data_IF_124755316635
#
_entry.id   IF_124755316635
#
_cell.length_a   1.000
_cell.length_b   1.000
_cell.length_c   1.000
_cell.angle_alpha   90.00
_cell.angle_beta   90.00
_cell.angle_gamma   90.00
#
_symmetry.space_group_name_H-M   'P 1'
#
loop_
_entity.id
_entity.type
_entity.pdbx_description
1 polymer ?
#
# COMPACT_ATOMS: atom_id res chain seq x y z
N UNK A 1 22.46 9.52 123.04
CA UNK A 1 21.12 10.11 122.66
C UNK A 1 21.81 11.21 121.48
N UNK A 2 20.78 10.19 120.15
CA UNK A 2 20.91 10.81 118.71
C UNK A 2 20.38 11.79 118.84
N UNK A 3 21.04 13.00 118.84
CA UNK A 3 20.31 14.41 118.04
C UNK A 3 20.39 14.62 116.40
N UNK A 4 19.44 13.94 115.64
CA UNK A 4 19.17 13.73 114.61
C UNK A 4 18.63 15.46 113.96
N UNK A 5 19.69 15.59 113.38
CA UNK A 5 19.74 16.90 112.99
C UNK A 5 18.47 16.99 111.89
N UNK A 6 16.99 17.24 112.30
CA UNK A 6 15.68 17.31 111.89
C UNK A 6 15.74 18.00 110.44
N UNK A 7 16.59 19.33 110.77
CA UNK A 7 15.97 20.26 109.25
C UNK A 7 17.40 19.67 108.06
N UNK A 8 17.83 18.86 108.43
CA UNK A 8 19.02 18.55 107.55
C UNK A 8 18.20 16.64 106.33
N UNK A 9 17.52 16.61 107.97
CA UNK A 9 16.85 15.19 107.33
C UNK A 9 15.76 15.97 106.28
N UNK A 10 14.96 16.88 106.77
CA UNK A 10 13.81 17.16 106.10
C UNK A 10 14.23 18.48 104.67
N UNK A 11 15.11 18.32 104.86
CA UNK A 11 15.96 18.99 103.03
C UNK A 11 16.40 17.91 102.36
N UNK A 12 17.29 16.64 102.83
CA UNK A 12 17.64 15.81 101.89
C UNK A 12 15.99 14.61 101.31
N UNK A 13 14.90 15.00 102.01
CA UNK A 13 13.39 14.44 102.06
C UNK A 13 12.55 14.91 101.09
N UNK A 14 12.69 16.29 100.73
CA UNK A 14 12.07 17.14 100.19
C UNK A 14 13.29 17.15 98.87
N UNK A 15 14.20 17.26 98.42
CA UNK A 15 15.17 16.84 97.73
C UNK A 15 15.05 15.58 96.58
N UNK A 16 14.84 14.40 97.58
CA UNK A 16 14.64 13.05 97.11
C UNK A 16 12.65 13.14 96.38
N UNK A 17 11.98 13.62 97.61
CA UNK A 17 10.70 14.08 96.46
C UNK A 17 11.10 14.77 95.47
N UNK A 18 11.58 15.92 95.35
CA UNK A 18 11.83 16.93 93.94
C UNK A 18 11.97 15.99 92.74
N UNK A 19 13.30 15.48 93.34
CA UNK A 19 13.42 13.77 91.77
C UNK A 19 12.73 13.45 91.49
N UNK A 20 12.15 12.73 92.53
CA UNK A 20 11.19 12.02 92.51
C UNK A 20 9.73 12.49 91.15
N UNK A 21 9.36 13.79 91.61
CA UNK A 21 8.53 14.52 90.95
C UNK A 21 9.21 14.31 89.27
N UNK A 22 10.19 15.12 88.88
CA UNK A 22 11.04 15.42 87.72
C UNK A 22 11.33 13.84 87.26
N UNK A 23 11.54 13.11 87.81
CA UNK A 23 12.17 11.53 87.08
C UNK A 23 10.21 11.12 86.30
N UNK A 24 9.01 11.51 87.30
CA UNK A 24 7.68 11.09 86.76
C UNK A 24 7.63 11.74 85.81
N UNK A 25 7.52 13.22 86.06
CA UNK A 25 7.18 14.37 84.57
C UNK A 25 7.81 13.73 83.13
N UNK A 26 9.14 13.38 82.98
CA UNK A 26 9.81 12.93 82.17
C UNK A 26 9.73 12.04 81.83
N UNK A 27 9.30 10.72 82.47
CA UNK A 27 8.56 9.54 81.42
C UNK A 27 7.35 9.81 81.30
N UNK A 28 6.38 10.64 81.81
CA UNK A 28 5.32 10.90 80.78
C UNK A 28 5.39 11.83 80.22
N UNK A 29 6.52 12.93 79.44
CA UNK A 29 6.91 13.41 78.46
C UNK A 29 7.53 12.23 77.37
N UNK A 30 8.54 11.29 78.12
CA UNK A 30 8.76 10.36 76.59
C UNK A 30 7.85 9.68 76.34
N UNK A 31 6.83 9.23 77.22
CA UNK A 31 5.70 8.18 76.64
C UNK A 31 4.95 9.13 76.32
N UNK A 32 4.30 10.61 75.72
CA UNK A 32 3.60 11.69 75.49
C UNK A 32 4.47 11.59 73.90
N UNK A 33 5.45 11.79 73.68
CA UNK A 33 6.42 12.34 72.51
C UNK A 33 6.35 10.49 71.50
N UNK A 34 6.57 9.60 72.70
CA UNK A 34 6.55 8.49 71.80
C UNK A 34 5.34 7.85 71.22
N UNK A 35 3.97 8.30 72.11
CA UNK A 35 2.90 8.20 71.45
C UNK A 35 2.69 8.85 69.92
N UNK A 36 2.75 10.14 70.09
CA UNK A 36 2.27 11.42 69.01
C UNK A 36 3.55 10.97 67.89
N UNK A 37 5.12 10.63 68.21
CA UNK A 37 5.51 10.28 67.15
C UNK A 37 4.70 8.55 66.24
N UNK A 38 4.40 7.74 67.08
CA UNK A 38 4.10 6.87 66.73
C UNK A 38 2.39 6.78 66.00
N UNK A 39 2.06 7.72 66.31
CA UNK A 39 0.48 7.87 65.41
C UNK A 39 1.24 8.74 64.16
N UNK A 40 2.03 9.82 64.36
CA UNK A 40 2.26 10.57 63.41
C UNK A 40 3.17 9.42 62.18
N UNK A 41 3.96 8.98 62.74
CA UNK A 41 4.27 7.65 61.41
C UNK A 41 3.25 6.59 60.98
N UNK A 42 1.98 6.16 62.16
CA UNK A 42 1.01 5.40 61.72
C UNK A 42 0.07 6.09 60.40
N UNK A 43 0.09 7.48 60.55
CA UNK A 43 -0.92 8.20 59.46
C UNK A 43 0.01 8.41 58.32
N UNK A 44 0.97 8.76 58.05
CA UNK A 44 2.41 8.77 57.47
C UNK A 44 2.02 7.35 56.33
N UNK A 45 2.32 6.14 57.18
CA UNK A 45 2.33 4.85 56.47
C UNK A 45 0.94 4.86 56.02
N UNK A 46 0.08 5.34 56.57
CA UNK A 46 -1.49 4.83 56.01
C UNK A 46 -1.79 5.55 54.89
N UNK A 47 -1.39 7.05 54.81
CA UNK A 47 -1.35 7.63 53.26
C UNK A 47 -0.62 7.40 52.08
N UNK A 48 0.74 6.97 52.27
CA UNK A 48 1.79 6.37 51.73
C UNK A 48 1.54 5.01 51.16
N UNK A 49 0.96 3.90 52.15
CA UNK A 49 0.01 2.71 51.50
C UNK A 49 -1.15 3.04 50.51
N UNK A 50 -2.22 3.65 51.23
CA UNK A 50 -3.56 4.62 50.21
C UNK A 50 -2.97 4.80 48.82
N UNK A 51 -2.28 5.65 48.91
CA UNK A 51 -1.36 6.70 47.74
C UNK A 51 -0.93 5.13 46.25
N UNK A 52 -0.13 4.45 47.31
CA UNK A 52 1.04 3.43 46.32
C UNK A 52 -0.52 2.53 45.32
N UNK A 53 -1.18 2.28 46.67
CA UNK A 53 -2.30 1.31 46.34
C UNK A 53 -3.55 2.01 45.31
N UNK A 54 -3.89 3.19 45.19
CA UNK A 54 -4.32 4.07 44.25
C UNK A 54 -3.81 4.01 42.96
N UNK A 55 -2.44 4.21 42.89
CA UNK A 55 -1.23 4.21 41.49
C UNK A 55 -1.34 2.61 41.10
N UNK A 56 -1.27 2.01 41.69
CA UNK A 56 -1.35 0.21 41.02
C UNK A 56 -2.42 0.09 40.76
N UNK A 57 -3.92 0.37 41.74
CA UNK A 57 -5.26 0.54 40.63
C UNK A 57 -5.24 1.12 39.80
N UNK A 58 -4.63 1.92 39.18
CA UNK A 58 -4.59 3.06 38.00
C UNK A 58 -4.12 2.53 36.68
N UNK A 59 -2.66 1.84 37.22
CA UNK A 59 -1.40 0.69 36.04
C UNK A 59 -1.96 -0.26 36.14
N UNK A 60 -2.87 -1.02 36.77
CA UNK A 60 -3.55 -2.03 36.43
C UNK A 60 -4.76 -2.49 35.38
N UNK A 61 -5.25 -1.09 35.64
CA UNK A 61 -6.29 -0.78 35.06
C UNK A 61 -5.92 -0.23 33.44
N UNK A 62 -4.30 0.52 33.43
CA UNK A 62 -4.53 1.06 32.08
C UNK A 62 -3.60 0.02 31.63
N UNK A 63 -2.56 -0.69 32.02
CA UNK A 63 -2.78 -2.07 31.08
C UNK A 63 -3.76 -3.05 30.98
N UNK A 64 -4.95 -2.81 31.03
CA UNK A 64 -6.17 -3.75 30.83
C UNK A 64 -6.63 -3.14 29.70
N UNK A 65 -6.31 -1.38 29.72
CA UNK A 65 -6.94 -0.95 28.71
C UNK A 65 -6.08 -0.92 26.98
N UNK A 66 -4.57 -0.98 27.49
CA UNK A 66 -3.38 -1.32 26.67
C UNK A 66 -3.72 -2.72 25.85
N UNK A 67 -4.11 -3.52 26.33
CA UNK A 67 -4.35 -5.14 26.34
C UNK A 67 -5.68 -5.02 25.26
N UNK A 68 -6.48 -4.21 25.98
CA UNK A 68 -7.28 -4.62 24.86
C UNK A 68 -7.60 -3.79 23.30
N UNK A 69 -6.66 -2.74 23.41
CA UNK A 69 -6.51 -1.65 22.45
C UNK A 69 -5.12 -2.13 21.16
N UNK A 70 -4.65 -3.45 22.23
CA UNK A 70 -3.16 -3.94 21.16
C UNK A 70 -4.35 -5.24 20.18
N UNK A 71 -5.59 -6.02 21.44
CA UNK A 71 -6.29 -6.76 20.40
C UNK A 71 -6.94 -6.25 19.63
N UNK A 72 -7.46 -5.38 19.64
CA UNK A 72 -7.84 -4.56 18.75
C UNK A 72 -7.14 -3.71 17.21
N UNK A 73 -6.17 -3.67 17.58
CA UNK A 73 -5.85 -3.27 16.40
C UNK A 73 -4.85 -4.33 15.67
N UNK A 74 -4.52 -5.22 16.74
CA UNK A 74 -3.97 -7.01 15.66
C UNK A 74 -5.55 -7.14 14.79
N UNK A 75 -6.57 -6.76 15.69
CA UNK A 75 -7.65 -7.32 14.72
C UNK A 75 -7.61 -6.78 13.22
N UNK A 76 -7.61 -5.46 13.54
CA UNK A 76 -7.88 -4.23 12.29
C UNK A 76 -6.48 -4.31 11.11
N UNK A 77 -5.55 -5.08 11.81
CA UNK A 77 -4.13 -5.60 10.84
C UNK A 77 -4.30 -6.58 10.12
N UNK A 78 -4.86 -7.93 10.93
CA UNK A 78 -5.58 -8.79 9.93
C UNK A 78 -6.31 -9.00 9.06
N UNK A 79 -7.42 -8.22 9.45
CA UNK A 79 -8.15 -7.85 8.41
C UNK A 79 -7.62 -6.63 7.16
N UNK A 80 -6.76 -5.88 6.82
CA UNK A 80 -6.01 -5.02 6.38
C UNK A 80 -5.48 -5.50 5.59
N UNK A 81 -4.26 -6.73 6.16
CA UNK A 81 -3.34 -7.67 5.79
C UNK A 81 -4.49 -8.50 4.61
N UNK A 82 -4.99 -9.33 5.34
CA UNK A 82 -6.31 -10.02 4.55
C UNK A 82 -7.49 -9.35 3.67
N UNK A 83 -7.51 -8.11 3.07
CA UNK A 83 -7.71 -7.29 2.02
C UNK A 83 -6.79 -6.67 1.46
N UNK A 84 -5.41 -6.49 1.42
CA UNK A 84 -4.36 -6.29 0.81
C UNK A 84 -4.23 -7.38 -0.45
N UNK A 85 -3.88 -8.05 0.21
CA UNK A 85 -3.98 -9.75 -0.35
C UNK A 85 -4.74 -10.37 -1.52
N UNK A 86 -6.08 -9.93 -1.17
CA UNK A 86 -7.23 -10.24 -1.85
C UNK A 86 -6.97 -8.86 -2.87
N UNK A 87 -6.83 -7.65 -2.75
CA UNK A 87 -6.61 -6.48 -4.05
C UNK A 87 -5.52 -7.06 -4.63
N UNK A 88 -4.69 -7.33 -4.25
CA UNK A 88 -3.07 -8.19 -5.08
C UNK A 88 -3.43 -8.92 -5.75
N UNK A 89 -3.84 -10.34 -5.47
CA UNK A 89 -4.46 -11.30 -6.09
C UNK A 89 -5.21 -10.85 -7.26
N UNK A 90 -6.28 -10.20 -6.98
CA UNK A 90 -7.51 -9.99 -8.56
C UNK A 90 -6.33 -8.95 -9.25
N UNK A 91 -5.88 -8.23 -8.68
CA UNK A 91 -4.83 -7.26 -9.89
C UNK A 91 -3.84 -8.02 -10.79
N UNK A 92 -3.23 -8.88 -9.90
CA UNK A 92 -2.53 -9.89 -10.69
C UNK A 92 -2.85 -10.64 -11.73
N UNK A 93 -4.43 -11.02 -11.19
CA UNK A 93 -4.84 -11.67 -12.35
C UNK A 93 -5.64 -10.98 -13.37
N UNK A 94 -6.19 -9.77 -13.50
CA UNK A 94 -6.55 -8.82 -14.25
C UNK A 94 -5.40 -8.04 -15.22
N UNK A 95 -3.91 -8.05 -14.72
CA UNK A 95 -3.14 -7.78 -15.77
C UNK A 95 -2.78 -8.89 -16.79
N UNK A 96 -2.90 -10.23 -15.87
CA UNK A 96 -2.38 -11.53 -16.84
C UNK A 96 -3.40 -11.78 -17.66
N UNK A 97 -4.61 -11.89 -17.43
CA UNK A 97 -6.14 -11.82 -18.64
C UNK A 97 -5.80 -11.06 -19.28
N UNK A 98 -5.28 -9.24 -18.71
CA UNK A 98 -5.26 -8.20 -19.91
C UNK A 98 -4.07 -8.59 -20.95
N UNK A 99 -2.88 -9.38 -20.42
CA UNK A 99 -1.96 -9.34 -21.14
C UNK A 99 -2.37 -10.36 -22.47
N UNK A 100 -2.54 -11.40 -22.20
CA UNK A 100 -3.38 -12.97 -22.67
C UNK A 100 -4.22 -12.30 -23.74
N UNK A 101 -5.05 -11.84 -23.27
CA UNK A 101 -6.06 -11.00 -24.02
C UNK A 101 -5.78 -10.14 -25.00
N UNK A 102 -4.59 -8.90 -25.37
CA UNK A 102 -4.06 -8.15 -25.85
C UNK A 102 -3.20 -9.25 -26.90
N UNK A 103 -2.00 -10.38 -26.24
CA UNK A 103 -1.45 -10.98 -27.17
C UNK A 103 -2.50 -11.96 -28.15
N UNK A 104 -3.83 -12.40 -27.45
CA UNK A 104 -4.24 -13.15 -28.42
C UNK A 104 -4.84 -12.17 -29.74
N UNK A 105 -5.08 -10.93 -29.10
CA UNK A 105 -6.00 -10.03 -30.31
C UNK A 105 -5.07 -9.24 -31.61
N UNK A 106 -3.72 -9.68 -30.98
CA UNK A 106 -2.73 -9.25 -31.69
C UNK A 106 -2.01 -10.25 -32.17
N UNK A 107 -2.35 -11.30 -32.51
CA UNK A 107 -1.94 -12.79 -33.00
C UNK A 107 -2.78 -12.94 -33.87
N UNK A 108 -4.32 -12.97 -33.48
CA UNK A 108 -5.29 -12.78 -34.48
C UNK A 108 -5.21 -11.89 -35.54
N UNK A 109 -4.72 -10.15 -34.80
CA UNK A 109 -4.57 -9.31 -36.35
C UNK A 109 -3.62 -9.89 -37.22
N UNK A 110 -2.12 -9.98 -36.63
CA UNK A 110 -1.29 -10.41 -37.61
C UNK A 110 -1.25 -11.77 -38.34
N UNK A 111 -1.94 -12.86 -38.44
CA UNK A 111 -2.70 -13.59 -38.75
C UNK A 111 -3.76 -13.11 -40.18
N UNK A 112 -4.89 -12.38 -40.11
CA UNK A 112 -5.53 -12.13 -40.28
C UNK A 112 -5.10 -10.54 -42.00
N UNK A 113 -3.74 -10.34 -40.99
CA UNK A 113 -3.06 -9.30 -42.16
C UNK A 113 -2.07 -10.35 -42.95
N UNK A 114 -1.45 -11.60 -42.90
CA UNK A 114 -0.76 -12.35 -43.59
C UNK A 114 -1.21 -12.53 -44.32
N UNK A 115 -3.07 -13.35 -44.28
CA UNK A 115 -3.39 -13.87 -45.15
C UNK A 115 -4.24 -12.91 -46.26
N UNK A 116 -3.98 -11.68 -45.80
CA UNK A 116 -4.07 -10.62 -47.16
C UNK A 116 -3.23 -11.27 -48.06
N UNK A 117 -3.15 -12.06 -48.83
CA UNK A 117 -1.93 -12.36 -49.99
C UNK A 117 -2.36 -11.05 -50.92
N UNK A 118 -1.78 -9.76 -50.92
CA UNK A 118 -1.70 -8.38 -51.28
C UNK A 118 -1.00 -9.23 -52.69
N UNK A 119 -1.29 -9.70 -53.45
CA UNK A 119 -0.30 -10.33 -54.77
C UNK A 119 -0.45 -8.43 -55.52
N UNK A 120 0.47 -8.16 -55.54
CA UNK A 120 0.57 -6.83 -56.20
C UNK A 120 0.22 -7.03 -57.34
N UNK A 121 -1.11 -5.86 -57.67
CA UNK A 121 -2.04 -5.13 -58.10
C UNK A 121 -1.56 -5.48 -60.04
N UNK A 122 -1.85 -6.21 -60.91
CA UNK A 122 -1.20 -5.97 -62.19
C UNK A 122 0.46 -6.92 -62.53
N UNK A 123 0.69 -7.89 -61.13
CA UNK A 123 1.85 -8.81 -61.45
C UNK A 123 2.36 -9.52 -62.48
N UNK A 124 1.12 -10.10 -62.70
CA UNK A 124 1.23 -11.18 -63.66
C UNK A 124 1.69 -10.40 -65.19
N UNK A 125 0.90 -8.99 -65.56
CA UNK A 125 1.11 -8.48 -66.49
C UNK A 125 2.07 -7.58 -66.50
N UNK A 126 2.51 -6.99 -65.09
CA UNK A 126 4.12 -6.97 -64.79
C UNK A 126 5.27 -8.02 -65.08
N UNK A 127 5.02 -8.85 -65.35
CA UNK A 127 5.97 -10.21 -65.16
C UNK A 127 6.42 -10.34 -66.56
N UNK A 128 5.35 -10.18 -67.29
CA UNK A 128 5.15 -10.15 -68.76
C UNK A 128 6.14 -9.35 -69.60
N UNK A 129 5.43 -8.24 -69.27
CA UNK A 129 5.88 -6.64 -69.99
C UNK A 129 7.62 -6.32 -69.65
N UNK A 130 7.44 -6.86 -69.17
CA UNK A 130 9.35 -7.06 -68.18
C UNK A 130 10.43 -7.88 -68.89
N UNK A 131 9.62 -9.38 -69.18
CA UNK A 131 10.31 -10.28 -69.90
C UNK A 131 10.20 -10.28 -71.41
N UNK A 132 9.54 -9.35 -72.12
CA UNK A 132 9.40 -8.86 -73.28
C UNK A 132 10.02 -7.95 -73.66
N UNK A 133 10.55 -6.34 -72.95
CA UNK A 133 11.44 -6.04 -73.13
C UNK A 133 12.57 -6.75 -72.86
N UNK A 134 12.93 -7.68 -72.22
CA UNK A 134 14.33 -7.73 -72.10
C UNK A 134 14.56 -9.34 -73.54
N UNK A 135 13.81 -9.79 -73.65
CA UNK A 135 13.95 -10.26 -75.21
C UNK A 135 14.11 -9.39 -76.35
N UNK A 136 13.09 -8.63 -76.46
CA UNK A 136 12.82 -7.70 -77.72
C UNK A 136 13.78 -6.23 -77.55
N UNK A 137 15.55 -6.60 -76.64
CA UNK A 137 16.21 -5.08 -76.30
C UNK A 137 16.11 -3.63 -77.96
N UNK A 138 16.37 -4.76 -78.98
CA UNK A 138 16.24 -3.68 -80.34
C UNK A 138 14.82 -3.35 -80.90
N UNK A 139 13.59 -4.01 -80.60
CA UNK A 139 12.54 -4.09 -81.29
C UNK A 139 11.95 -3.90 -80.13
N UNK A 140 11.54 -2.76 -79.61
CA UNK A 140 10.96 -2.39 -78.14
C UNK A 140 9.15 -2.38 -78.35
N UNK A 141 8.65 -2.19 -79.68
CA UNK A 141 7.81 -1.90 -80.10
C UNK A 141 6.48 -3.06 -80.47
N UNK A 142 7.29 -4.33 -80.02
CA UNK A 142 6.81 -5.22 -80.50
C UNK A 142 6.42 -5.43 -79.28
N UNK A 143 6.29 -5.17 -77.87
CA UNK A 143 5.73 -4.74 -76.41
C UNK A 143 4.92 -4.28 -76.38
N UNK A 144 4.37 -3.37 -77.14
CA UNK A 144 3.17 -2.16 -77.09
C UNK A 144 2.19 -2.42 -76.45
N UNK A 145 1.49 -3.71 -77.24
CA UNK A 145 0.14 -3.93 -76.91
C UNK A 145 0.14 -4.59 -75.18
N UNK A 146 1.42 -5.28 -74.82
CA UNK A 146 1.54 -5.82 -73.61
C UNK A 146 1.58 -4.33 -72.88
N UNK A 147 1.97 -3.48 -72.89
CA UNK A 147 2.38 -2.44 -72.38
C UNK A 147 0.98 -1.39 -72.27
N UNK A 148 0.18 -1.17 -73.07
CA UNK A 148 -1.30 -1.05 -73.06
C UNK A 148 -1.59 -1.89 -71.83
N UNK A 149 -2.05 -3.16 -72.60
CA UNK A 149 -2.59 -3.58 -71.07
C UNK A 149 -2.24 -3.21 -69.80
N UNK A 150 -0.49 -3.80 -69.59
CA UNK A 150 -0.74 -3.27 -68.22
C UNK A 150 -0.66 -1.66 -67.75
N UNK A 151 -0.74 -0.74 -68.65
CA UNK A 151 -1.10 0.48 -68.70
C UNK A 151 -2.56 0.60 -67.93
N UNK A 152 -3.85 -0.21 -68.65
CA UNK A 152 -5.08 -0.26 -68.69
C UNK A 152 -5.04 -1.12 -67.26
N UNK A 153 -4.55 -2.55 -66.92
CA UNK A 153 -4.71 -2.52 -65.65
C UNK A 153 -4.44 -1.59 -64.23
N UNK A 154 -2.91 -0.42 -64.50
CA UNK A 154 -2.61 -0.28 -63.27
C UNK A 154 -3.23 1.55 -63.61
N UNK A 155 -4.12 1.80 -64.58
CA UNK A 155 -5.34 2.87 -64.55
C UNK A 155 -6.62 2.82 -63.86
N UNK A 156 -6.97 1.21 -64.24
CA UNK A 156 -8.06 0.51 -63.41
C UNK A 156 -8.02 0.53 -61.96
N UNK A 157 -6.73 -0.02 -61.60
CA UNK A 157 -6.50 0.10 -60.01
C UNK A 157 -6.56 1.01 -59.75
N UNK A 158 -5.33 2.24 -60.04
CA UNK A 158 -5.48 3.55 -59.27
C UNK A 158 -6.94 3.94 -59.60
N UNK A 159 -7.67 4.04 -60.09
CA UNK A 159 -9.56 4.34 -59.71
C UNK A 159 -10.15 3.92 -58.63
N UNK A 160 -9.53 2.83 -58.14
CA UNK A 160 -10.12 1.75 -56.90
C UNK A 160 -9.00 2.51 -55.57
N UNK A 161 -8.11 3.30 -55.91
CA UNK A 161 -7.62 3.68 -54.63
C UNK A 161 -7.33 5.12 -54.53
N UNK A 162 -8.21 5.60 -54.99
CA UNK A 162 -8.69 7.03 -54.77
C UNK A 162 -9.53 7.51 -53.61
N UNK A 163 -8.79 8.13 -52.83
CA UNK A 163 -8.99 8.49 -51.42
C UNK A 163 -10.32 9.18 -51.68
N UNK A 164 -10.84 9.80 -52.70
CA UNK A 164 -11.87 10.40 -52.74
C UNK A 164 -13.55 9.59 -52.89
N UNK A 165 -13.11 7.92 -53.09
CA UNK A 165 -14.25 7.48 -53.33
C UNK A 165 -14.70 6.33 -51.98
N UNK A 166 -16.11 6.83 -51.70
CA UNK A 166 -16.57 5.34 -50.84
C UNK A 166 -16.26 3.71 -50.78
N UNK A 167 -15.03 4.05 -49.79
CA UNK A 167 -15.43 2.32 -49.53
C UNK A 167 -16.62 1.79 -50.04
N UNK A 168 -16.20 0.26 -50.02
CA UNK A 168 -17.15 -0.64 -50.31
C UNK A 168 -18.23 -0.54 -48.75
N UNK A 169 -18.90 -0.57 -48.19
CA UNK A 169 -19.76 -1.06 -46.83
C UNK A 169 -18.92 -2.31 -46.30
N UNK A 170 -17.98 -2.41 -46.00
CA UNK A 170 -17.77 -3.79 -45.59
C UNK A 170 -16.32 -3.69 -44.42
N UNK A 171 -16.60 -2.48 -44.00
CA UNK A 171 -15.79 -2.41 -42.29
C UNK A 171 -15.95 -1.65 -42.05
N UNK A 172 -17.56 -1.98 -41.20
CA UNK A 172 -18.60 -1.42 -40.45
C UNK A 172 -17.77 -3.18 -39.07
N UNK A 173 -16.77 -2.66 -38.30
CA UNK A 173 -15.97 -3.88 -37.84
C UNK A 173 -15.34 -3.31 -36.85
N UNK A 174 -14.13 -2.54 -37.18
CA UNK A 174 -12.85 -2.21 -36.76
C UNK A 174 -13.59 -0.84 -35.31
N UNK A 175 -14.67 -0.03 -35.72
CA UNK A 175 -14.96 0.87 -34.44
C UNK A 175 -15.29 0.37 -33.58
N UNK A 176 -15.89 -1.48 -33.17
CA UNK A 176 -16.42 -2.01 -31.87
C UNK A 176 -15.44 -2.36 -30.98
N UNK A 177 -14.09 -2.43 -31.16
CA UNK A 177 -13.54 -3.21 -30.42
C UNK A 177 -12.83 -1.52 -29.35
N UNK A 178 -12.61 -0.22 -30.02
CA UNK A 178 -12.52 0.75 -29.39
C UNK A 178 -13.67 1.26 -28.56
N UNK A 179 -14.00 1.61 -27.55
CA UNK A 179 -14.95 1.73 -26.49
C UNK A 179 -16.32 0.50 -25.93
N UNK A 180 -15.51 -0.75 -25.57
CA UNK A 180 -15.82 -0.81 -24.54
C UNK A 180 -14.85 -0.80 -22.80
N UNK A 181 -14.59 0.25 -22.88
CA UNK A 181 -13.44 0.58 -21.51
C UNK A 181 -14.19 0.32 -19.99
N UNK A 182 -14.89 -0.70 -20.06
CA UNK A 182 -15.30 -1.08 -18.42
C UNK A 182 -14.20 -1.58 -17.64
N UNK A 183 -13.05 -1.56 -18.05
CA UNK A 183 -11.94 -1.39 -17.28
C UNK A 183 -11.60 -0.18 -16.29
N UNK A 184 -12.00 0.89 -16.74
CA UNK A 184 -11.79 2.45 -16.14
C UNK A 184 -12.69 2.52 -15.32
N UNK A 185 -14.18 2.17 -15.82
CA UNK A 185 -15.41 2.36 -15.10
C UNK A 185 -15.50 1.64 -13.74
N UNK A 186 -14.79 0.35 -14.08
CA UNK A 186 -14.78 -0.42 -12.10
C UNK A 186 -13.43 0.45 -11.34
N UNK A 187 -12.39 0.98 -11.98
CA UNK A 187 -11.21 1.46 -11.33
C UNK A 187 -12.21 3.20 -10.77
N UNK A 188 -12.86 3.99 -11.91
CA UNK A 188 -13.12 5.23 -11.33
C UNK A 188 -14.20 4.83 -10.20
N UNK A 189 -14.98 4.15 -10.03
CA UNK A 189 -16.18 4.01 -9.35
C UNK A 189 -15.75 3.27 -7.62
N UNK A 190 -14.60 2.40 -7.36
CA UNK A 190 -13.60 2.58 -6.44
C UNK A 190 -12.62 2.90 -5.75
N UNK A 191 -12.22 4.72 -6.57
CA UNK A 191 -11.54 5.10 -6.07
C UNK A 191 -12.54 5.98 -4.78
N UNK A 192 -13.86 6.57 -4.82
CA UNK A 192 -14.86 7.05 -4.05
C UNK A 192 -14.54 6.82 -2.75
N UNK A 193 -14.12 5.81 -2.05
CA UNK A 193 -14.10 4.94 -1.23
C UNK A 193 -12.38 6.07 0.10
N UNK A 194 -11.77 6.52 -0.45
CA UNK A 194 -10.13 6.93 -0.07
C UNK A 194 -10.96 8.32 -0.27
N UNK A 195 -11.06 8.87 0.83
CA UNK A 195 -10.93 10.35 1.23
C UNK A 195 -9.74 10.64 1.51
N UNK A 196 -8.44 10.78 0.88
CA UNK A 196 -6.67 11.09 1.40
C UNK A 196 -6.24 11.73 0.28
N UNK A 197 -5.87 12.90 0.29
CA UNK A 197 -4.88 13.57 -0.27
C UNK A 197 -4.41 13.78 -1.71
N UNK A 198 -4.73 14.35 -3.06
CA UNK A 198 -3.92 13.72 -4.52
C UNK A 198 -2.65 14.64 -4.48
N UNK A 199 -1.27 14.27 -3.72
CA UNK A 199 -0.03 14.29 -4.16
C UNK A 199 0.75 12.79 -3.86
N UNK A 200 0.65 12.15 -5.12
CA UNK A 200 2.16 11.28 -5.62
C UNK A 200 1.97 10.29 -7.00
N UNK A 201 1.35 11.15 -8.15
CA UNK A 201 1.64 9.81 -9.45
C UNK A 201 2.56 10.05 -9.85
N UNK A 202 3.48 8.97 -10.12
CA UNK A 202 4.74 8.85 -11.07
C UNK A 202 6.18 8.45 -10.35
N UNK A 203 6.27 7.20 -9.71
CA UNK A 203 7.02 6.37 -10.83
C UNK A 203 7.15 5.43 -11.18
N UNK A 204 6.31 5.11 -12.16
CA UNK A 204 6.21 3.42 -13.15
C UNK A 204 7.75 3.31 -13.54
N UNK A 205 8.78 2.86 -13.29
CA UNK A 205 10.17 2.44 -13.96
C UNK A 205 9.52 1.66 -15.72
N UNK A 206 10.37 1.82 -16.73
CA UNK A 206 10.13 1.60 -17.87
C UNK A 206 10.32 -0.65 -17.67
N UNK A 207 9.61 -1.42 -18.26
CA UNK A 207 10.18 -2.84 -18.70
C UNK A 207 11.45 -2.99 -18.95
N UNK A 208 12.40 -3.53 -17.83
CA UNK A 208 13.42 -3.58 -17.93
C UNK A 208 14.31 -4.80 -19.16
N UNK A 209 14.31 -4.79 -20.53
CA UNK A 209 14.67 -5.61 -21.44
C UNK A 209 15.44 -6.34 -20.76
N UNK A 210 15.19 -7.36 -20.38
CA UNK A 210 15.90 -8.76 -20.09
C UNK A 210 16.51 -9.35 -21.92
N UNK A 211 17.60 -9.21 -22.05
CA UNK A 211 18.43 -9.86 -23.14
C UNK A 211 19.24 -10.73 -22.32
N UNK A 212 19.39 -11.87 -22.77
CA UNK A 212 20.12 -13.10 -22.81
C UNK A 212 20.94 -12.90 -21.16
N UNK A 213 20.70 -13.85 -20.99
CA UNK A 213 21.53 -15.32 -20.87
C UNK A 213 21.73 -16.28 -19.99
N UNK A 214 21.37 -17.39 -20.23
CA UNK A 214 21.59 -19.00 -19.80
C UNK A 214 21.55 -20.19 -21.01
N UNK A 215 22.53 -20.60 -21.43
CA UNK A 215 23.09 -21.93 -21.49
C UNK A 215 22.30 -23.14 -21.23
N UNK A 216 21.79 -24.05 -21.75
CA UNK A 216 22.66 -25.24 -22.40
C UNK A 216 22.06 -25.95 -23.26
#
# INVERSE_FOLDING_TARGET
MEYINRDGVLCLQHGDKKQALVQEELLRLAKREREAASEHLNTTLQRERNSTNEERQKAAQLARELQCKEAELKRRDAFCKEQLGRIEQKNAEIYKLTSEQFHEAATGAESQIKRRNTEPLCAGLQSEILKCYQENKHEVLKCSELAKAYKRCVSAAQKVTDPSLPHPAGFAGFSAWYFHGEILSHWLTGLSLFSGSPHRLLNIPPPIAAGADALS
#
